data_IF_304114187101
#
_entry.id   IF_304114187101
#
_cell.length_a   1.000
_cell.length_b   1.000
_cell.length_c   1.000
_cell.angle_alpha   90.00
_cell.angle_beta   90.00
_cell.angle_gamma   90.00
#
_symmetry.space_group_name_H-M   'P 1'
#
loop_
_entity.id
_entity.type
_entity.pdbx_description
1 polymer ?
#
# COMPACT_ATOMS: atom_id res chain seq x y z
N UNK A 1 4.32 -13.85 -22.78
CA UNK A 1 4.35 -12.64 -22.83
C UNK A 1 3.55 -11.63 -21.89
N UNK A 2 2.64 -12.39 -21.37
CA UNK A 2 1.69 -11.36 -19.89
C UNK A 2 2.65 -10.23 -19.20
N UNK A 3 4.05 -10.59 -18.58
CA UNK A 3 4.28 -9.60 -18.11
C UNK A 3 4.95 -8.37 -18.60
N UNK A 4 5.17 -8.45 -20.09
CA UNK A 4 5.04 -7.72 -20.87
C UNK A 4 4.02 -6.26 -21.02
N UNK A 5 3.20 -6.76 -21.05
CA UNK A 5 1.78 -5.78 -21.39
C UNK A 5 1.79 -5.27 -19.90
N UNK A 6 1.66 -5.85 -19.23
CA UNK A 6 1.26 -5.08 -17.25
C UNK A 6 2.86 -4.30 -17.36
N UNK A 7 3.55 -4.84 -17.55
CA UNK A 7 4.67 -3.67 -17.55
C UNK A 7 4.95 -2.15 -18.24
N UNK A 8 4.27 -2.43 -19.48
CA UNK A 8 4.23 -1.34 -20.54
C UNK A 8 2.89 -0.31 -20.21
N UNK A 9 1.67 -1.22 -19.50
CA UNK A 9 0.19 -0.29 -19.18
C UNK A 9 0.81 0.48 -18.13
N UNK A 10 2.15 -0.26 -17.22
CA UNK A 10 2.38 0.79 -15.70
C UNK A 10 3.10 1.47 -16.10
N UNK A 11 4.22 1.54 -16.90
CA UNK A 11 5.20 2.53 -17.31
C UNK A 11 4.18 3.77 -18.36
N UNK A 12 3.08 3.16 -18.82
CA UNK A 12 2.10 3.91 -19.68
C UNK A 12 1.37 4.97 -18.59
N UNK A 13 1.12 4.59 -17.22
CA UNK A 13 0.47 5.87 -16.14
C UNK A 13 1.13 6.09 -15.29
N UNK A 14 2.51 5.74 -15.38
CA UNK A 14 3.50 6.38 -13.90
C UNK A 14 2.99 7.46 -14.10
N UNK A 15 3.13 8.85 -14.79
CA UNK A 15 2.87 10.17 -14.10
C UNK A 15 1.87 10.42 -13.69
N UNK A 16 0.26 9.64 -14.13
CA UNK A 16 -1.09 9.40 -13.17
C UNK A 16 -0.36 8.78 -11.91
N UNK A 17 -0.26 8.19 -11.83
CA UNK A 17 0.24 7.11 -10.45
C UNK A 17 0.95 8.22 -9.87
N UNK A 18 1.77 8.64 -10.74
CA UNK A 18 3.18 9.60 -9.33
C UNK A 18 2.27 11.01 -8.65
N UNK A 19 1.29 11.60 -9.63
CA UNK A 19 0.54 12.44 -9.38
C UNK A 19 -0.44 12.25 -8.04
N UNK A 20 -0.98 11.25 -7.76
CA UNK A 20 -2.04 10.77 -7.36
C UNK A 20 -1.24 10.49 -5.75
N UNK A 21 -0.06 10.25 -5.92
CA UNK A 21 0.68 9.22 -5.07
C UNK A 21 1.02 10.49 -4.25
N UNK A 22 1.69 11.85 -5.03
CA UNK A 22 2.15 12.86 -4.18
C UNK A 22 0.81 13.87 -3.75
N UNK A 23 -0.22 13.57 -4.34
CA UNK A 23 -1.55 14.60 -3.81
C UNK A 23 -1.81 13.67 -2.48
N UNK A 24 -1.81 12.77 -2.15
CA UNK A 24 -2.04 12.16 -0.92
C UNK A 24 -1.08 12.45 -0.03
N UNK A 25 0.13 12.31 -0.51
CA UNK A 25 1.34 12.33 0.49
C UNK A 25 1.38 13.77 1.07
N UNK A 26 0.94 15.16 0.25
CA UNK A 26 1.54 16.10 0.06
C UNK A 26 0.05 16.83 1.30
N UNK A 27 -1.00 15.94 1.49
CA UNK A 27 -1.94 16.41 1.97
C UNK A 27 -2.14 15.24 3.07
N UNK A 28 -0.98 15.01 4.04
CA UNK A 28 -1.26 14.07 5.46
C UNK A 28 -2.44 14.39 6.49
N UNK A 29 -3.65 13.34 6.06
CA UNK A 29 -5.17 13.56 6.78
C UNK A 29 -4.83 12.41 8.47
N UNK A 30 -4.85 12.71 9.02
CA UNK A 30 -5.02 11.10 10.13
C UNK A 30 -6.29 10.69 10.38
N UNK A 31 -6.36 9.48 11.46
CA UNK A 31 -7.23 8.69 11.17
C UNK A 31 -8.99 9.49 11.45
N UNK A 32 -9.43 9.04 10.60
CA UNK A 32 -10.80 9.54 10.34
C UNK A 32 -11.25 11.14 9.95
N UNK A 33 -10.40 11.35 9.29
CA UNK A 33 -9.96 13.02 8.68
C UNK A 33 -10.20 12.69 7.32
N UNK A 34 -9.49 11.36 6.09
CA UNK A 34 -9.03 11.42 5.57
C UNK A 34 -9.71 11.40 4.36
N UNK A 35 -10.35 13.02 4.18
CA UNK A 35 -11.38 13.21 3.23
C UNK A 35 -10.36 13.36 1.88
N UNK A 36 -9.36 14.09 1.57
CA UNK A 36 -8.73 14.49 0.29
C UNK A 36 -8.26 13.02 -0.11
N UNK A 37 -7.66 12.56 0.59
CA UNK A 37 -7.32 11.14 0.11
C UNK A 37 -8.21 9.78 -0.23
N UNK A 38 -9.33 10.25 0.27
CA UNK A 38 -10.91 9.49 0.18
C UNK A 38 -11.10 9.69 -1.42
N UNK A 39 -10.99 11.02 -1.93
CA UNK A 39 -11.54 11.58 -2.84
C UNK A 39 -10.47 11.46 -3.78
N UNK A 40 -9.73 11.99 -3.85
CA UNK A 40 -8.04 11.53 -4.64
C UNK A 40 -8.00 10.43 -4.98
N UNK A 41 -8.62 8.81 -4.39
CA UNK A 41 -8.43 7.39 -4.48
C UNK A 41 -9.92 7.54 -5.24
N UNK A 42 -11.02 8.00 -5.06
CA UNK A 42 -12.09 7.87 -5.84
C UNK A 42 -11.51 8.26 -7.27
N UNK A 43 -11.82 9.34 -7.61
CA UNK A 43 -11.49 10.44 -8.77
C UNK A 43 -10.83 9.18 -9.91
N UNK A 44 -9.57 8.68 -8.76
CA UNK A 44 -8.46 7.81 -9.76
C UNK A 44 -8.88 6.56 -10.36
N UNK A 45 -9.83 6.20 -9.13
CA UNK A 45 -10.61 4.63 -9.34
C UNK A 45 -11.20 5.12 -10.94
N UNK A 46 -12.69 6.19 -10.54
CA UNK A 46 -13.21 6.37 -11.31
C UNK A 46 -12.74 6.98 -13.09
N UNK A 47 -11.64 7.55 -12.87
CA UNK A 47 -11.27 8.00 -14.15
C UNK A 47 -10.45 6.61 -14.74
N UNK A 48 -9.97 5.53 -13.89
CA UNK A 48 -9.68 4.13 -14.83
C UNK A 48 -11.25 3.15 -15.01
N UNK A 49 -12.22 4.11 -15.21
CA UNK A 49 -13.42 2.97 -15.47
C UNK A 49 -13.79 1.83 -13.98
N UNK A 50 -13.50 2.08 -12.90
CA UNK A 50 -14.08 1.37 -11.75
C UNK A 50 -15.73 2.09 -11.40
N UNK A 51 -16.43 0.95 -10.85
CA UNK A 51 -17.41 1.95 -10.52
C UNK A 51 -17.13 1.73 -8.69
N UNK A 52 -17.20 3.39 -8.53
CA UNK A 52 -17.09 3.87 -7.22
C UNK A 52 -18.13 4.24 -6.46
N UNK A 53 -17.40 4.09 -4.87
CA UNK A 53 -18.78 4.36 -4.00
C UNK A 53 -17.86 4.90 -2.87
N UNK A 54 -18.46 6.19 -2.63
CA UNK A 54 -17.63 7.25 -1.75
C UNK A 54 -18.77 7.39 -0.71
N UNK A 55 -17.95 7.27 0.62
CA UNK A 55 -18.46 7.28 2.04
C UNK A 55 -19.19 5.87 2.14
N UNK A 56 -18.63 5.28 1.52
CA UNK A 56 -19.01 3.32 1.68
C UNK A 56 -19.34 3.12 3.01
N UNK A 57 -19.84 2.53 3.77
CA UNK A 57 -20.27 1.48 4.47
C UNK A 57 -20.77 2.52 5.58
N UNK A 58 -21.32 3.44 5.09
CA UNK A 58 -21.56 5.17 6.55
C UNK A 58 -20.32 5.42 7.03
N UNK A 59 -18.72 5.40 6.48
CA UNK A 59 -17.79 6.24 6.86
C UNK A 59 -17.42 6.98 5.80
N UNK A 60 -17.38 8.87 6.42
CA UNK A 60 -17.16 9.21 5.38
C UNK A 60 -15.80 9.18 4.78
N UNK A 61 -14.82 8.92 4.88
CA UNK A 61 -13.65 8.76 4.55
C UNK A 61 -13.49 7.07 4.01
N UNK A 62 -14.21 6.77 4.09
CA UNK A 62 -14.38 5.51 2.82
C UNK A 62 -14.47 4.85 1.89
N UNK A 63 -13.82 4.67 0.83
CA UNK A 63 -13.89 4.35 -0.21
C UNK A 63 -14.25 2.88 -0.80
N UNK A 64 -15.15 2.10 -1.59
CA UNK A 64 -15.28 1.15 -2.49
C UNK A 64 -15.20 1.12 -4.27
N UNK A 65 -13.64 0.78 -4.91
CA UNK A 65 -14.09 0.48 -6.60
C UNK A 65 -14.05 -0.87 -6.46
N UNK A 66 -15.07 -0.80 -7.65
CA UNK A 66 -15.14 -2.39 -8.50
C UNK A 66 -14.59 -2.16 -9.56
N UNK A 67 -14.71 -3.82 -10.42
CA UNK A 67 -14.03 -3.58 -11.69
C UNK A 67 -14.35 -5.22 -12.12
N UNK A 68 -15.19 -5.36 -13.34
CA UNK A 68 -16.12 -6.81 -13.52
C UNK A 68 -17.01 -7.44 -13.16
N UNK A 69 -17.31 -8.32 -13.23
CA UNK A 69 -18.27 -9.22 -12.61
C UNK A 69 -17.86 -10.47 -12.51
N UNK A 70 -19.09 -11.77 -11.79
CA UNK A 70 -18.61 -12.89 -11.58
C UNK A 70 -17.40 -13.39 -10.12
N UNK A 71 -16.96 -15.08 -10.52
CA UNK A 71 -16.56 -15.20 -9.43
C UNK A 71 -14.97 -16.49 -10.21
N UNK A 72 -14.21 -15.79 -9.49
CA UNK A 72 -13.69 -15.61 -7.94
C UNK A 72 -13.89 -13.70 -7.88
N UNK A 73 -14.21 -13.53 -6.68
CA UNK A 73 -14.05 -12.31 -6.16
C UNK A 73 -12.83 -11.93 -5.65
N UNK A 74 -11.55 -11.00 -6.27
CA UNK A 74 -10.50 -10.15 -4.80
C UNK A 74 -11.01 -8.94 -4.69
N UNK A 75 -10.70 -8.94 -3.68
CA UNK A 75 -10.70 -7.57 -2.67
C UNK A 75 -9.47 -7.28 -2.66
N UNK A 76 -9.01 -6.04 -2.34
CA UNK A 76 -7.93 -5.42 -1.63
C UNK A 76 -8.58 -4.46 -0.78
N UNK A 77 -7.86 -4.54 0.50
CA UNK A 77 -7.95 -3.15 1.35
C UNK A 77 -6.74 -2.19 1.38
N UNK A 78 -7.07 -0.91 1.45
CA UNK A 78 -5.82 -0.28 1.67
C UNK A 78 -6.59 1.19 2.63
N UNK A 79 -5.32 1.27 3.57
CA UNK A 79 -5.71 2.32 4.75
C UNK A 79 -5.00 3.68 3.77
N UNK A 80 -5.75 5.07 4.13
CA UNK A 80 -5.56 6.24 3.92
C UNK A 80 -4.83 7.15 4.55
N UNK A 81 -4.88 6.80 6.03
CA UNK A 81 -4.58 7.56 6.87
C UNK A 81 -2.90 8.09 7.20
N UNK A 82 -2.54 9.00 7.48
CA UNK A 82 -1.02 9.40 7.52
C UNK A 82 -1.51 9.49 9.15
N UNK A 83 0.32 9.04 9.65
CA UNK A 83 0.45 9.40 11.33
C UNK A 83 0.37 10.42 11.33
N UNK A 84 0.22 10.44 12.78
CA UNK A 84 0.19 12.04 13.32
C UNK A 84 1.54 12.38 13.53
N UNK A 85 2.77 11.73 13.23
CA UNK A 85 4.22 11.47 13.54
C UNK A 85 4.09 12.75 11.97
N UNK A 86 3.74 12.55 11.02
CA UNK A 86 3.80 13.46 9.88
C UNK A 86 3.44 15.09 10.23
N UNK A 87 2.87 14.99 11.14
CA UNK A 87 2.53 16.89 12.02
C UNK A 87 3.86 17.10 12.95
N UNK A 88 3.78 16.18 13.45
CA UNK A 88 4.86 15.96 14.62
C UNK A 88 5.72 15.08 14.71
N UNK A 89 6.75 16.03 14.72
CA UNK A 89 8.19 14.80 14.36
C UNK A 89 8.58 14.22 15.89
N UNK A 90 8.16 14.85 16.85
CA UNK A 90 8.70 14.72 18.73
C UNK A 90 8.36 13.56 18.46
N UNK A 91 7.13 12.80 18.16
CA UNK A 91 6.31 11.66 18.15
C UNK A 91 7.60 10.44 17.70
N UNK A 92 8.00 10.48 16.87
CA UNK A 92 9.12 10.04 16.01
C UNK A 92 10.00 9.91 17.13
N UNK A 93 10.84 11.16 17.91
CA UNK A 93 11.87 11.06 18.42
C UNK A 93 11.85 10.74 20.25
N UNK A 94 10.57 10.50 20.96
CA UNK A 94 10.15 10.04 22.01
C UNK A 94 9.90 8.53 22.03
N UNK A 95 9.50 8.03 20.23
CA UNK A 95 9.15 6.64 20.11
C UNK A 95 10.72 5.93 20.01
N UNK A 96 11.30 6.67 19.42
CA UNK A 96 13.42 6.04 19.19
C UNK A 96 13.75 6.03 21.29
N UNK A 97 13.34 7.34 21.98
CA UNK A 97 13.89 6.95 23.15
C UNK A 97 12.90 5.80 23.67
N UNK A 98 12.06 5.80 23.60
CA UNK A 98 11.47 4.36 24.52
C UNK A 98 12.06 3.25 24.22
N UNK A 99 12.18 3.32 23.16
CA UNK A 99 12.69 1.88 22.07
C UNK A 99 14.00 1.80 22.64
N UNK A 100 14.91 3.06 22.61
CA UNK A 100 16.48 2.43 22.98
C UNK A 100 16.59 2.37 24.45
N UNK A 101 15.71 2.85 25.40
CA UNK A 101 15.22 2.49 26.33
C UNK A 101 14.77 0.88 27.19
N UNK A 102 14.37 0.60 25.77
CA UNK A 102 13.46 -0.95 26.33
C UNK A 102 14.28 -1.40 25.94
N UNK A 103 15.77 -1.56 24.62
CA UNK A 103 16.67 -2.57 24.08
C UNK A 103 17.83 -2.65 24.80
N UNK A 104 18.00 -1.64 25.77
CA UNK A 104 19.29 -1.15 26.24
C UNK A 104 20.31 -0.77 24.98
N UNK A 105 19.57 -0.33 24.00
CA UNK A 105 20.46 0.29 22.36
C UNK A 105 21.27 -1.11 22.08
N UNK A 106 20.10 -2.10 22.12
CA UNK A 106 20.73 -3.30 21.23
C UNK A 106 19.76 -3.56 19.87
N UNK A 107 20.80 -3.84 19.02
CA UNK A 107 19.99 -4.42 17.68
C UNK A 107 18.86 -5.40 17.67
N UNK A 108 17.76 -5.58 16.92
CA UNK A 108 17.43 -6.83 16.36
C UNK A 108 18.01 -7.85 16.84
N UNK A 109 18.30 -8.69 16.63
CA UNK A 109 18.95 -9.99 16.42
C UNK A 109 18.46 -11.04 16.16
N UNK A 110 17.53 -11.61 14.96
CA UNK A 110 17.12 -12.47 14.09
C UNK A 110 17.26 -14.05 15.26
N UNK A 111 16.19 -14.39 15.89
CA UNK A 111 16.26 -15.49 16.68
C UNK A 111 16.73 -16.53 15.64
N UNK A 112 16.10 -16.75 14.31
CA UNK A 112 16.65 -17.59 13.44
C UNK A 112 18.19 -17.74 13.15
N UNK A 113 18.81 -18.84 13.60
CA UNK A 113 20.67 -19.21 13.36
C UNK A 113 20.64 -18.81 12.05
N UNK A 114 21.93 -18.65 11.57
CA UNK A 114 22.58 -18.50 10.34
C UNK A 114 22.80 -19.98 9.36
N UNK A 115 22.51 -20.95 10.10
CA UNK A 115 22.29 -22.20 9.87
C UNK A 115 21.24 -22.63 9.10
N UNK A 116 20.12 -22.24 9.54
CA UNK A 116 19.06 -22.36 9.19
C UNK A 116 18.68 -21.96 7.38
N UNK A 117 19.06 -22.62 6.62
CA UNK A 117 18.56 -22.15 4.85
C UNK A 117 17.43 -21.10 4.58
N UNK A 118 17.13 -20.38 4.17
CA UNK A 118 16.33 -19.42 3.55
C UNK A 118 15.40 -20.24 2.95
N UNK A 119 14.47 -20.27 2.77
CA UNK A 119 13.64 -21.18 2.19
C UNK A 119 13.61 -20.71 0.73
N UNK A 120 14.28 -21.06 -0.38
CA UNK A 120 13.98 -20.29 -1.61
C UNK A 120 12.93 -20.42 -2.84
N UNK A 121 11.86 -20.31 -3.26
CA UNK A 121 11.37 -20.96 -4.35
C UNK A 121 12.08 -21.84 -5.07
N UNK A 122 11.41 -22.85 -5.17
CA UNK A 122 11.49 -24.02 -6.24
C UNK A 122 11.95 -23.58 -7.77
N UNK A 123 13.03 -23.38 -8.44
CA UNK A 123 13.08 -22.91 -9.53
C UNK A 123 12.53 -24.07 -10.22
N UNK A 124 11.57 -23.17 -11.12
CA UNK A 124 10.60 -24.17 -11.91
C UNK A 124 11.70 -24.54 -13.33
N UNK A 125 11.50 -26.37 -12.97
CA UNK A 125 12.11 -26.88 -13.86
C UNK A 125 11.37 -26.89 -15.67
N UNK A 126 12.47 -25.95 -16.66
CA UNK A 126 12.30 -25.86 -17.95
C UNK A 126 11.57 -27.36 -18.22
N UNK A 127 10.47 -27.23 -18.70
CA UNK A 127 9.54 -27.92 -19.04
C UNK A 127 10.12 -28.09 -20.73
N UNK A 128 10.89 -29.10 -21.41
CA UNK A 128 11.27 -29.08 -22.62
C UNK A 128 9.89 -29.82 -22.76
N UNK A 129 9.27 -29.03 -23.69
CA UNK A 129 8.03 -29.30 -24.59
C UNK A 129 8.90 -29.92 -25.81
N UNK A 130 9.35 -31.27 -25.77
CA UNK A 130 9.09 -32.27 -27.05
C UNK A 130 7.67 -32.10 -27.85
#
# INVERSE_FOLDING_TARGET
MTGEIAKRAIEEKQAFFDALAYSVWEHPETAFNEVHAMNATADAAEALGFTVERQAYGMPTCVTARWGSGHPVIGFLGELDALRAAEDGTIVQKAQEEFREATGGRSYVCPIPDSIPVPRPKQKKEENHE
#
